data_IF_488193246722
#
_entry.id   IF_488193246722
#
_cell.length_a   1.000
_cell.length_b   1.000
_cell.length_c   1.000
_cell.angle_alpha   90.00
_cell.angle_beta   90.00
_cell.angle_gamma   90.00
#
_symmetry.space_group_name_H-M   'P 1'
#
loop_
_entity.id
_entity.type
_entity.pdbx_description
1 polymer ?
#
# COMPACT_ATOMS: atom_id res chain seq x y z
N UNK A 1 23.79 1.76 13.94
CA UNK A 1 22.61 1.41 14.50
C UNK A 1 21.60 1.28 13.91
N UNK A 2 21.61 -0.24 13.00
CA UNK A 2 19.98 -0.57 12.44
C UNK A 2 19.13 -0.70 13.30
N UNK A 3 18.00 0.79 12.70
CA UNK A 3 16.50 0.65 13.63
C UNK A 3 16.09 -0.47 13.09
N UNK A 4 15.22 -1.34 13.25
CA UNK A 4 14.69 -2.85 13.73
C UNK A 4 12.74 -1.84 12.92
N UNK A 5 12.67 -2.20 11.46
CA UNK A 5 11.43 -1.82 11.44
C UNK A 5 10.17 -2.66 12.56
N UNK A 6 9.43 -1.61 12.82
CA UNK A 6 8.26 -2.05 14.06
C UNK A 6 7.03 -2.69 13.23
N UNK A 7 7.53 -3.83 12.55
CA UNK A 7 6.40 -4.80 12.04
C UNK A 7 4.90 -4.80 13.01
N UNK A 8 3.99 -3.92 12.67
CA UNK A 8 2.87 -4.26 13.51
C UNK A 8 1.95 -4.85 13.34
N UNK A 9 2.10 -6.39 13.39
CA UNK A 9 1.64 -7.56 12.93
C UNK A 9 0.34 -7.89 13.40
N UNK A 10 -0.81 -7.00 14.06
CA UNK A 10 -1.87 -7.23 14.55
C UNK A 10 -2.43 -6.70 13.46
N UNK A 11 -2.20 -5.79 12.74
CA UNK A 11 -2.89 -5.21 11.54
C UNK A 11 -2.66 -5.87 10.06
N UNK A 12 -2.20 -7.05 9.78
CA UNK A 12 -2.13 -7.96 8.78
C UNK A 12 -3.09 -7.46 7.48
N UNK A 13 -2.54 -7.41 6.26
CA UNK A 13 -1.50 -7.61 5.65
C UNK A 13 -0.98 -6.01 6.24
N UNK A 14 -1.20 -4.93 6.83
CA UNK A 14 -0.53 -3.50 7.02
C UNK A 14 0.65 -3.60 7.64
N UNK A 15 1.86 -3.35 7.08
CA UNK A 15 3.06 -3.16 7.75
C UNK A 15 3.59 -1.88 7.41
N UNK A 16 3.95 -0.83 8.79
CA UNK A 16 5.04 0.54 9.11
C UNK A 16 6.44 -0.23 8.88
N UNK A 17 6.61 0.52 8.30
CA UNK A 17 8.14 0.78 7.81
C UNK A 17 8.96 2.33 9.46
N UNK A 18 9.44 1.96 10.25
CA UNK A 18 10.21 3.16 11.18
C UNK A 18 11.03 3.61 10.48
N UNK A 19 11.43 3.41 9.36
CA UNK A 19 12.93 4.44 8.44
C UNK A 19 11.78 4.82 7.71
N UNK A 20 10.69 5.19 7.39
CA UNK A 20 10.16 5.51 6.24
C UNK A 20 8.89 5.97 6.98
N UNK A 21 8.54 6.25 8.03
CA UNK A 21 7.48 6.82 8.73
C UNK A 21 6.10 7.19 7.91
N UNK A 22 6.31 7.82 6.72
CA UNK A 22 5.07 8.21 5.69
C UNK A 22 4.26 7.29 5.45
N UNK A 23 5.19 5.50 5.10
CA UNK A 23 4.57 4.77 4.11
C UNK A 23 3.58 2.99 5.07
N UNK A 24 2.40 3.43 4.54
CA UNK A 24 1.63 1.98 5.03
C UNK A 24 1.46 1.10 3.70
N UNK A 25 2.44 0.03 4.47
CA UNK A 25 2.13 -1.43 2.60
C UNK A 25 1.59 -2.19 3.08
N UNK A 26 0.59 -2.63 2.45
CA UNK A 26 -0.21 -3.59 2.21
C UNK A 26 0.61 -4.64 1.73
N UNK A 27 0.96 -5.86 2.30
CA UNK A 27 1.57 -7.24 2.01
C UNK A 27 0.64 -8.01 1.50
N UNK A 28 0.21 -8.53 0.22
CA UNK A 28 -0.51 -9.31 -0.48
C UNK A 28 -1.87 -9.07 -0.72
N UNK A 29 -2.74 -9.71 -1.16
CA UNK A 29 -4.00 -9.66 -1.95
C UNK A 29 -4.64 -9.03 -1.13
N UNK A 30 -5.31 -8.21 -2.35
CA UNK A 30 -6.71 -7.08 -1.69
C UNK A 30 -7.94 -8.12 -1.44
N UNK A 31 -8.19 -8.27 0.10
CA UNK A 31 -9.25 -9.33 0.62
C UNK A 31 -10.40 -8.44 1.09
N UNK A 32 -11.21 -9.40 1.51
CA UNK A 32 -12.63 -8.83 2.05
C UNK A 32 -12.14 -7.40 3.37
N UNK A 33 -11.43 -8.35 3.79
CA UNK A 33 -10.61 -7.23 5.55
C UNK A 33 -9.79 -5.72 5.05
N UNK A 34 -9.37 -6.06 3.75
CA UNK A 34 -8.50 -4.78 3.72
C UNK A 34 -8.79 -3.74 3.94
N UNK A 35 -10.29 -2.78 3.47
CA UNK A 35 -10.57 -1.99 3.60
C UNK A 35 -11.31 -1.86 5.30
N UNK A 36 -11.22 -2.66 5.85
CA UNK A 36 -11.60 -1.78 7.25
C UNK A 36 -10.12 -1.90 8.15
N UNK A 37 -9.53 -2.84 7.75
CA UNK A 37 -7.95 -2.59 8.09
C UNK A 37 -7.41 -1.28 8.03
N UNK A 38 -7.46 -0.56 6.98
CA UNK A 38 -6.69 0.70 5.90
C UNK A 38 -7.80 1.29 7.09
N UNK A 39 -8.61 1.92 6.87
CA UNK A 39 -9.61 2.36 8.20
C UNK A 39 -8.74 2.33 9.45
N UNK A 40 -8.82 1.09 10.07
CA UNK A 40 -8.05 1.21 11.53
C UNK A 40 -6.74 1.81 11.40
N UNK A 41 -5.89 1.61 10.65
CA UNK A 41 -4.68 2.12 10.05
C UNK A 41 -4.46 3.58 10.17
N UNK A 42 -5.04 3.63 9.50
CA UNK A 42 -5.32 5.75 9.14
C UNK A 42 -5.83 6.39 10.41
N UNK A 43 -6.56 5.65 11.12
CA UNK A 43 -6.88 6.30 12.51
C UNK A 43 -6.18 6.05 13.45
N UNK A 44 -5.05 5.17 13.56
CA UNK A 44 -3.96 4.89 14.36
C UNK A 44 -2.84 6.01 13.90
N UNK A 45 -2.45 5.87 12.80
CA UNK A 45 -1.43 6.82 12.53
C UNK A 45 -2.07 7.84 11.55
N UNK A 46 -2.37 8.78 12.47
CA UNK A 46 -3.05 10.06 11.57
C UNK A 46 -1.97 10.70 10.51
N UNK A 47 -0.87 10.99 11.43
CA UNK A 47 0.52 11.39 10.84
C UNK A 47 0.90 10.69 9.16
N UNK A 48 0.13 9.64 9.29
CA UNK A 48 0.78 8.43 7.53
C UNK A 48 -0.03 9.46 6.62
N UNK A 49 0.49 10.10 5.75
CA UNK A 49 0.21 10.61 4.73
C UNK A 49 0.22 9.87 3.13
N UNK A 50 1.17 8.88 3.09
CA UNK A 50 1.58 8.45 2.32
C UNK A 50 1.11 6.55 1.68
N UNK A 51 0.63 6.49 1.26
CA UNK A 51 0.07 4.64 1.22
C UNK A 51 1.35 4.37 -0.53
N UNK A 52 2.30 2.97 0.66
CA UNK A 52 2.82 2.97 -0.58
C UNK A 52 2.81 1.52 -1.05
N UNK A 53 2.29 1.31 -2.37
CA UNK A 53 1.26 0.01 -2.95
C UNK A 53 1.91 -1.07 -3.62
N UNK A 54 2.04 -2.34 -2.76
CA UNK A 54 2.79 -3.23 -3.70
C UNK A 54 1.56 -4.57 -3.46
N UNK A 55 1.27 -4.87 -4.63
CA UNK A 55 -0.12 -6.24 -4.65
C UNK A 55 -0.49 -6.69 -6.19
N UNK A 56 0.11 -7.74 -5.96
CA UNK A 56 -1.31 -8.40 -7.20
C UNK A 56 -2.36 -8.22 -7.69
N UNK A 57 -2.86 -7.47 -6.61
CA UNK A 57 -4.77 -6.96 -6.63
C UNK A 57 -4.90 -8.35 -5.98
N UNK A 58 -6.52 -8.51 -6.14
CA UNK A 58 -7.34 -9.35 -5.54
C UNK A 58 -8.85 -8.78 -5.94
N UNK A 59 -9.96 -8.68 -4.93
CA UNK A 59 -11.27 -8.12 -5.24
C UNK A 59 -11.24 -7.01 -5.16
N UNK A 60 -11.59 -6.82 -6.39
CA UNK A 60 -11.97 -5.23 -6.96
C UNK A 60 -13.25 -5.11 -5.92
N UNK A 61 -13.97 -5.78 -5.55
CA UNK A 61 -15.49 -4.84 -4.37
C UNK A 61 -14.55 -4.49 -3.29
N UNK A 62 -13.34 -5.16 -2.78
CA UNK A 62 -12.76 -5.04 -1.75
C UNK A 62 -12.12 -3.68 -2.17
N UNK A 63 -11.24 -3.42 -3.41
CA UNK A 63 -10.64 -2.30 -3.36
C UNK A 63 -11.14 -1.06 -4.20
N UNK A 64 -12.18 -1.00 -4.50
CA UNK A 64 -12.88 0.30 -4.31
C UNK A 64 -13.48 0.67 -3.37
N UNK A 65 -13.57 0.45 -1.88
CA UNK A 65 -13.85 1.32 -0.62
C UNK A 65 -12.65 1.42 -0.39
N UNK A 66 -11.18 0.58 -0.08
CA UNK A 66 -10.30 1.51 -0.38
C UNK A 66 -10.04 2.60 -1.07
N UNK A 67 -10.23 2.71 -2.16
CA UNK A 67 -9.91 3.61 -3.36
C UNK A 67 -10.28 4.90 -2.96
N UNK A 68 -12.14 4.65 -2.11
CA UNK A 68 -12.64 5.88 -1.72
C UNK A 68 -11.85 6.60 -0.20
N UNK A 69 -11.65 5.86 0.69
CA UNK A 69 -11.00 6.48 1.81
C UNK A 69 -10.03 6.54 1.55
N UNK A 70 -8.60 6.40 0.44
CA UNK A 70 -7.51 6.94 0.29
C UNK A 70 -7.43 8.81 -0.29
N UNK A 71 -8.68 8.51 -1.10
CA UNK A 71 -8.73 9.75 -1.29
C UNK A 71 -9.72 11.01 -0.33
N UNK A 72 -10.63 9.89 0.12
CA UNK A 72 -11.50 10.72 1.42
C UNK A 72 -10.11 11.25 2.70
N UNK A 73 -9.36 10.53 2.72
CA UNK A 73 -8.26 11.07 4.10
C UNK A 73 -7.35 11.33 3.42
N UNK A 74 -7.24 11.96 1.86
CA UNK A 74 -6.25 12.67 1.13
C UNK A 74 -4.74 11.96 0.76
N UNK A 75 -4.81 10.98 1.14
CA UNK A 75 -3.58 10.20 1.23
C UNK A 75 -2.59 10.45 -0.36
N UNK A 76 -1.33 10.30 -0.24
CA UNK A 76 -0.60 9.92 -1.45
C UNK A 76 -0.31 8.89 -1.83
N UNK A 77 -0.26 8.39 -3.05
CA UNK A 77 0.32 7.05 -3.13
C UNK A 77 1.41 6.83 -4.05
N UNK A 78 2.23 5.72 -3.27
CA UNK A 78 3.17 5.43 -4.48
C UNK A 78 3.68 4.00 -4.87
N UNK A 79 4.14 3.88 -5.67
CA UNK A 79 5.17 2.31 -6.18
C UNK A 79 6.15 2.79 -5.86
N UNK A 80 6.72 1.82 -5.29
CA UNK A 80 8.01 1.48 -4.87
C UNK A 80 9.13 1.32 -6.32
N UNK A 81 10.51 1.86 -6.53
CA UNK A 81 11.11 1.70 -7.51
C UNK A 81 11.13 0.21 -7.79
N UNK A 82 10.97 -0.86 -9.29
CA UNK A 82 10.58 -1.97 -9.32
C UNK A 82 9.87 -2.76 -8.64
N UNK A 83 8.72 -2.03 -7.54
CA UNK A 83 7.18 -2.40 -7.27
C UNK A 83 6.46 -2.71 -8.38
N UNK A 84 5.70 -3.69 -8.24
CA UNK A 84 4.45 -3.89 -8.73
C UNK A 84 3.16 -3.83 -7.69
N UNK A 85 1.73 -3.44 -9.12
CA UNK A 85 0.57 -2.82 -8.31
C UNK A 85 -0.55 -3.15 -9.60
N UNK A 86 -0.79 -4.75 -10.02
CA UNK A 86 -1.64 -4.93 -10.63
C UNK A 86 -3.02 -5.18 -10.31
N UNK A 87 -3.83 -4.82 -10.90
CA UNK A 87 -5.66 -5.05 -11.07
C UNK A 87 -6.26 -4.45 -10.68
N UNK A 88 -7.10 -4.95 -9.38
CA UNK A 88 -7.57 -4.11 -7.84
C UNK A 88 -6.58 -3.13 -7.57
N UNK A 89 -4.86 -3.33 -6.95
CA UNK A 89 -4.11 -2.35 -6.75
C UNK A 89 -4.19 -0.95 -7.59
N UNK A 90 -4.45 -1.38 -8.78
CA UNK A 90 -4.26 0.09 -9.71
C UNK A 90 -5.71 0.83 -9.18
N UNK A 91 -6.73 0.45 -8.91
CA UNK A 91 -7.93 1.56 -8.60
C UNK A 91 -7.66 2.19 -6.93
N UNK A 92 -6.73 1.56 -6.33
CA UNK A 92 -6.26 1.85 -4.96
C UNK A 92 -5.15 2.86 -4.89
N UNK A 93 -4.52 2.90 -6.30
CA UNK A 93 -3.20 3.61 -6.05
C UNK A 93 -3.85 5.05 -7.25
N UNK A 94 -4.84 4.95 -8.06
CA UNK A 94 -5.33 6.23 -8.30
C UNK A 94 -6.25 6.63 -8.14
N UNK A 95 -6.76 6.72 -6.79
CA UNK A 95 -7.16 7.04 -5.71
C UNK A 95 -6.27 8.59 -4.98
N UNK A 96 -5.23 8.43 -4.84
CA UNK A 96 -4.22 9.03 -3.90
C UNK A 96 -4.35 10.17 -4.80
N UNK A 97 -4.29 11.53 -3.84
CA UNK A 97 -4.12 12.93 -4.59
C UNK A 97 -2.86 13.05 -4.73
N UNK A 98 -1.56 12.75 -4.65
CA UNK A 98 -0.78 12.65 -5.46
C UNK A 98 -0.34 11.22 -5.56
N UNK A 99 0.51 11.35 -6.97
CA UNK A 99 0.79 9.70 -7.11
C UNK A 99 1.80 9.61 -8.12
N UNK A 100 3.14 9.03 -7.32
CA UNK A 100 4.07 8.58 -7.71
C UNK A 100 4.66 6.99 -7.98
N UNK A 101 5.12 6.94 -9.29
CA UNK A 101 5.40 5.15 -9.85
C UNK A 101 6.78 5.18 -9.98
N UNK A 102 7.88 5.03 -9.12
CA UNK A 102 9.35 4.87 -9.33
C UNK A 102 9.78 4.12 -10.90
N UNK A 103 10.87 3.95 -11.01
CA UNK A 103 11.83 3.74 -11.81
C UNK A 103 10.96 1.95 -11.84
N UNK A 104 10.98 1.51 -13.18
CA UNK A 104 10.82 -0.25 -13.58
C UNK A 104 9.74 -0.52 -12.28
N UNK A 105 9.17 0.19 -12.13
CA UNK A 105 7.70 -0.57 -11.76
C UNK A 105 6.42 -0.68 -12.41
N UNK A 106 6.15 -2.08 -12.73
CA UNK A 106 5.30 -2.65 -13.12
C UNK A 106 3.50 -2.74 -12.94
N UNK A 107 2.67 -2.58 -14.29
CA UNK A 107 1.38 -2.35 -13.81
C UNK A 107 1.32 -4.37 -14.45
N UNK A 108 0.00 -4.85 -14.42
CA UNK A 108 -0.20 -5.79 -14.96
C UNK A 108 0.35 -7.48 -14.16
N UNK A 109 0.10 -8.47 -14.00
CA UNK A 109 0.87 -9.50 -13.84
C UNK A 109 1.51 -9.33 -13.21
N UNK A 110 1.95 -9.65 -11.94
CA UNK A 110 3.56 -9.26 -11.13
C UNK A 110 4.18 -10.56 -11.48
N UNK A 111 4.71 -10.58 -12.40
CA UNK A 111 6.50 -11.79 -12.11
C UNK A 111 6.73 -11.80 -11.32
N UNK A 112 6.64 -13.13 -9.96
CA UNK A 112 7.56 -13.40 -8.91
C UNK A 112 8.31 -12.12 -8.35
N UNK A 113 7.94 -11.14 -7.76
CA UNK A 113 8.27 -10.53 -7.09
C UNK A 113 9.48 -10.44 -6.52
N UNK A 114 10.95 -10.24 -7.18
CA UNK A 114 11.76 -10.41 -6.42
C UNK A 114 11.78 -8.86 -5.55
N UNK A 115 11.65 -8.18 -4.23
CA UNK A 115 12.29 -7.58 -3.41
C UNK A 115 14.06 -7.36 -3.80
N UNK A 116 14.19 -6.05 -4.58
CA UNK A 116 15.85 -5.88 -5.29
C UNK A 116 16.23 -5.41 -3.59
N UNK A 117 17.02 -5.87 -2.85
CA UNK A 117 17.79 -5.71 -2.23
C UNK A 117 18.52 -4.60 -2.67
N UNK A 118 18.39 -3.01 -2.39
CA UNK A 118 19.12 -2.47 -2.53
C UNK A 118 19.65 -2.07 -0.78
#
# INVERSE_FOLDING_TARGET
MSARAEVVTDLAPFTRDSARPEGLVPEGPIDGRAPALLKRALRRFPSVTTLSLYSEGGSTYAALPKAYDVRDAGQKTTIPAGGACASACSSVFFAGVERNAGSRSVWGRARSLRRGTA
#
